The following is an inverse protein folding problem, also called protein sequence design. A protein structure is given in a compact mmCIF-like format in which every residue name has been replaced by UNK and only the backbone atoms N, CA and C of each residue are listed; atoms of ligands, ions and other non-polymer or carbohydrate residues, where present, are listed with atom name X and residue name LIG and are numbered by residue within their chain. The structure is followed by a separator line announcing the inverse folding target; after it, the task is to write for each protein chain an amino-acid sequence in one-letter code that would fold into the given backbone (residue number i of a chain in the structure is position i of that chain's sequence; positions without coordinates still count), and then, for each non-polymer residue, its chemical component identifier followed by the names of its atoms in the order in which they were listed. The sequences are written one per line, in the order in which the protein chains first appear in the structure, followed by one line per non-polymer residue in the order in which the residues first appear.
data_IF_910588383385
#
_entry.id   IF_910588383385
#
_cell.length_a   1.000
_cell.length_b   1.000
_cell.length_c   1.000
_cell.angle_alpha   90.00
_cell.angle_beta   90.00
_cell.angle_gamma   90.00
#
_symmetry.space_group_name_H-M   'P 1'
#
loop_
_entity.id
_entity.type
_entity.pdbx_description
1 polymer ?
#
# COMPACT_ATOMS: atom_id res chain seq x y z
N UNK A 1 6.69 -12.65 -6.74
CA UNK A 1 7.18 -11.68 -6.03
C UNK A 1 6.87 -10.09 -6.80
N UNK A 2 6.32 -8.76 -6.09
CA UNK A 2 6.06 -7.58 -6.23
C UNK A 2 7.27 -6.71 -6.26
N UNK A 3 7.30 -6.27 -7.54
CA UNK A 3 8.74 -4.96 -7.25
C UNK A 3 7.99 -3.88 -6.81
N UNK A 4 8.13 -3.85 -5.75
CA UNK A 4 7.50 -3.45 -4.37
C UNK A 4 8.18 -1.45 -4.61
N UNK A 5 9.40 -1.03 -4.76
CA UNK A 5 9.80 0.43 -4.83
C UNK A 5 9.22 0.48 -6.75
N UNK A 6 8.86 0.39 -7.75
CA UNK A 6 8.61 0.45 -8.67
C UNK A 6 6.63 1.00 -8.48
N UNK A 7 6.19 -0.16 -7.61
CA UNK A 7 4.64 -0.02 -8.09
C UNK A 7 4.54 1.38 -6.65
N UNK A 8 5.46 1.33 -5.80
CA UNK A 8 5.26 2.71 -4.45
C UNK A 8 5.71 3.34 -5.55
N UNK A 9 6.38 3.76 -6.29
CA UNK A 9 6.40 4.78 -7.20
C UNK A 9 5.62 5.30 -7.89
N UNK A 10 4.72 4.58 -8.37
CA UNK A 10 3.31 4.61 -9.59
C UNK A 10 2.62 5.31 -8.79
N UNK A 11 2.26 4.47 -7.24
CA UNK A 11 1.08 5.18 -6.54
C UNK A 11 1.91 6.62 -5.92
N UNK A 12 2.86 7.05 -5.75
CA UNK A 12 3.05 8.37 -5.53
C UNK A 12 3.25 9.25 -6.45
N UNK A 13 2.74 9.23 -8.19
CA UNK A 13 2.38 10.05 -9.17
C UNK A 13 1.14 9.74 -9.00
N UNK A 14 0.09 9.38 -7.96
CA UNK A 14 -1.61 9.27 -8.30
C UNK A 14 -1.72 10.80 -7.38
N UNK A 15 -2.28 11.43 -7.76
CA UNK A 15 -2.98 13.20 -7.54
C UNK A 15 -3.80 13.13 -6.14
N UNK A 16 -4.35 11.87 -6.37
CA UNK A 16 -5.03 11.68 -4.81
C UNK A 16 -3.97 11.02 -3.70
N UNK A 17 -2.77 10.36 -3.64
CA UNK A 17 -1.91 9.72 -2.77
C UNK A 17 -0.83 11.10 -2.95
N UNK A 18 -0.77 11.09 -0.91
CA UNK A 18 0.11 11.64 -0.23
C UNK A 18 1.20 10.51 0.25
N UNK A 19 0.85 9.76 0.26
CA UNK A 19 2.31 8.57 0.85
C UNK A 19 1.47 7.43 0.13
N UNK A 20 2.87 6.46 0.49
CA UNK A 20 2.46 4.87 -0.56
C UNK A 20 3.47 3.88 0.67
N UNK A 21 3.03 2.93 0.69
CA UNK A 21 3.82 1.72 1.50
C UNK A 21 2.82 0.76 0.86
N UNK A 22 4.22 -0.40 0.26
CA UNK A 22 3.43 -1.93 0.07
C UNK A 22 4.16 -2.62 1.06
N UNK A 23 3.29 -3.00 1.83
CA UNK A 23 3.95 -4.28 2.91
C UNK A 23 3.16 -5.75 3.10
N UNK A 24 4.08 -6.51 3.10
CA UNK A 24 4.10 -8.35 2.91
C UNK A 24 3.29 -8.10 4.52
N UNK A 25 2.01 -9.42 4.39
CA UNK A 25 1.28 -9.72 5.38
C UNK A 25 0.98 -11.53 5.67
N UNK A 26 1.31 -11.33 6.41
CA UNK A 26 1.26 -13.05 6.80
C UNK A 26 0.00 -13.46 6.22
N UNK A 27 0.01 -14.57 5.60
CA UNK A 27 -1.47 -15.17 5.15
C UNK A 27 -1.07 -16.97 5.16
N UNK A 28 -1.82 -17.74 5.99
CA UNK A 28 -2.27 -18.96 6.06
C UNK A 28 -2.44 -19.67 4.90
N UNK A 29 -2.82 -19.45 3.80
CA UNK A 29 -2.60 -19.78 2.41
C UNK A 29 -1.60 -20.02 1.49
N UNK A 30 -1.25 -18.03 1.56
CA UNK A 30 -0.55 -17.91 0.23
C UNK A 30 1.15 -17.91 0.98
N UNK A 31 1.38 -17.82 2.20
CA UNK A 31 2.14 -17.55 2.97
C UNK A 31 2.39 -15.98 3.27
N UNK A 32 2.29 -15.03 2.37
CA UNK A 32 2.53 -13.92 2.42
C UNK A 32 1.65 -13.08 1.45
N UNK A 33 0.83 -11.83 1.74
CA UNK A 33 0.02 -11.26 0.88
C UNK A 33 0.59 -9.66 1.05
N UNK A 34 0.49 -9.07 -0.15
CA UNK A 34 0.96 -7.65 -0.34
C UNK A 34 -0.45 -6.73 0.15
N UNK A 35 -0.23 -6.05 0.68
CA UNK A 35 -1.19 -4.45 1.31
C UNK A 35 -0.47 -3.54 1.05
N UNK A 36 -1.49 -2.45 0.29
CA UNK A 36 -1.19 -0.90 -0.17
C UNK A 36 -1.70 -0.54 0.94
N UNK A 37 -1.13 0.43 1.96
CA UNK A 37 -1.02 1.46 2.68
C UNK A 37 -0.96 2.90 2.03
N UNK A 38 -1.67 3.71 2.25
CA UNK A 38 -2.08 4.92 1.35
C UNK A 38 -2.43 5.92 2.45
N UNK A 39 -1.52 6.81 2.42
CA UNK A 39 -2.46 8.20 2.99
C UNK A 39 -2.18 9.17 1.62
N UNK A 40 -4.19 9.75 1.76
CA UNK A 40 -4.56 10.43 1.17
C UNK A 40 -4.44 11.68 1.09
N UNK A 41 -4.68 12.50 0.14
CA UNK A 41 -4.62 13.89 0.06
C UNK A 41 -5.91 14.35 0.59
N UNK A 42 -5.74 15.74 1.15
CA UNK A 42 -7.08 15.97 2.16
C UNK A 42 -8.19 16.04 1.02
N UNK A 43 -9.52 15.77 1.63
CA UNK A 43 -10.73 15.38 0.74
C UNK A 43 -10.57 14.30 -0.19
N UNK A 44 -10.01 13.97 -0.69
CA UNK A 44 -9.26 12.55 -1.54
C UNK A 44 -9.76 11.48 -1.24
N UNK A 45 -10.35 10.49 -1.99
CA UNK A 45 -10.94 9.24 -1.91
C UNK A 45 -10.42 8.39 -2.84
N UNK A 46 -9.93 7.15 -2.51
CA UNK A 46 -9.75 6.03 -3.32
C UNK A 46 -10.29 4.26 -2.80
N UNK A 47 -10.49 4.20 -4.27
CA UNK A 47 -11.26 2.71 -3.70
C UNK A 47 -9.80 1.81 -4.03
N UNK A 48 -10.28 0.42 -4.02
CA UNK A 48 -9.63 -0.63 -3.95
C UNK A 48 -9.51 -0.89 -5.75
N UNK A 49 -10.76 -1.02 -5.96
CA UNK A 49 -10.96 -0.78 -7.80
C UNK A 49 -10.47 0.40 -8.14
N UNK A 50 -10.39 1.42 -7.99
CA UNK A 50 -9.60 2.36 -9.06
C UNK A 50 -8.06 2.69 -8.24
N UNK A 51 -7.62 2.25 -7.61
CA UNK A 51 -5.89 1.95 -7.51
C UNK A 51 -6.10 0.60 -8.42
N UNK A 52 -6.36 -0.67 -8.54
CA UNK A 52 -6.37 -1.25 -9.28
C UNK A 52 -6.12 -0.82 -10.99
N UNK A 53 -7.36 0.05 -11.46
CA UNK A 53 -7.59 0.46 -12.22
C UNK A 53 -6.15 1.35 -12.94
N UNK A 54 -5.60 2.52 -12.07
CA UNK A 54 -4.59 3.47 -12.02
C UNK A 54 -3.36 2.68 -12.54
N UNK A 55 -3.20 1.31 -11.85
CA UNK A 55 -2.08 0.70 -11.54
C UNK A 55 -1.88 0.11 -13.29
N UNK A 56 -3.02 -0.72 -13.57
CA UNK A 56 -3.07 -1.25 -15.12
C UNK A 56 -3.32 -0.03 -16.09
N UNK A 57 -3.40 0.60 -15.71
CA UNK A 57 -3.58 2.16 -16.81
C UNK A 57 -1.69 2.68 -17.00
N UNK A 58 -1.02 2.20 -15.89
CA UNK A 58 0.33 2.65 -15.65
C UNK A 58 1.18 1.30 -16.40
N UNK A 59 0.28 -0.06 -16.83
CA UNK A 59 1.34 -0.61 -17.78
C UNK A 59 1.93 -1.39 -16.55
N UNK A 60 1.23 -2.12 -15.39
CA UNK A 60 1.80 -2.80 -14.66
C UNK A 60 0.87 -3.94 -14.24
N UNK A 61 1.77 -5.43 -14.65
CA UNK A 61 1.25 -6.57 -14.76
C UNK A 61 0.25 -7.29 -13.70
N UNK A 62 -1.11 -8.10 -14.16
CA UNK A 62 -1.72 -8.08 -12.78
C UNK A 62 -1.08 -8.70 -11.75
N UNK A 63 -0.23 -9.89 -12.33
CA UNK A 63 0.89 -10.26 -11.46
C UNK A 63 1.57 -9.63 -9.82
N UNK A 64 1.57 -8.80 -10.31
CA UNK A 64 2.26 -7.24 -9.16
C UNK A 64 1.24 -6.59 -8.99
N UNK A 65 0.05 -6.82 -9.17
CA UNK A 65 -0.80 -5.49 -7.97
C UNK A 65 -0.84 -6.23 -6.77
N UNK A 66 -0.91 -5.21 -5.76
CA UNK A 66 -1.57 -5.49 -4.56
C UNK A 66 -2.89 -6.42 -4.10
N UNK A 67 -3.17 -7.30 -3.31
CA UNK A 67 -3.79 -7.75 -2.78
C UNK A 67 -4.68 -7.18 -1.92
N UNK A 68 -4.56 -6.05 -1.12
CA UNK A 68 -5.56 -5.35 -0.19
C UNK A 68 -4.94 -3.68 -0.22
N UNK A 69 -5.75 -3.03 0.32
CA UNK A 69 -5.75 -1.79 0.22
C UNK A 69 -6.20 -1.37 1.62
N UNK A 70 -5.39 -0.37 2.01
CA UNK A 70 -5.72 0.02 3.70
C UNK A 70 -5.57 1.71 3.30
N UNK A 71 -6.51 2.79 3.86
CA UNK A 71 -6.41 3.94 3.64
C UNK A 71 -5.86 4.50 5.41
N UNK A 72 -4.84 5.20 5.69
CA UNK A 72 -4.56 5.26 7.00
C UNK A 72 -4.11 6.88 7.30
N UNK A 73 -4.08 7.77 8.03
CA UNK A 73 -4.24 8.86 8.20
C UNK A 73 -2.88 9.11 8.43
N UNK A 74 -1.89 8.49 8.83
CA UNK A 74 -0.30 8.65 9.44
C UNK A 74 0.29 7.06 9.14
N UNK A 75 1.65 7.45 8.72
CA UNK A 75 2.46 6.20 8.76
C UNK A 75 3.76 6.24 10.20
N UNK A 76 3.90 5.32 11.07
CA UNK A 76 5.01 5.10 11.20
C UNK A 76 6.21 5.34 10.75
N UNK A 77 7.20 6.39 11.14
CA UNK A 77 8.22 7.32 10.52
C UNK A 77 9.42 6.93 11.24
N UNK A 78 10.81 7.23 10.80
CA UNK A 78 12.48 7.29 11.47
C UNK A 78 12.07 8.71 11.36
N UNK A 79 13.10 9.12 12.54
CA UNK A 79 13.25 10.94 12.52
C UNK A 79 13.83 11.41 11.04
N UNK A 80 14.55 10.09 10.37
CA UNK A 80 15.13 10.44 8.78
C UNK A 80 13.75 10.99 8.10
N UNK A 81 12.27 10.38 8.14
CA UNK A 81 11.53 10.51 7.65
C UNK A 81 11.39 8.54 6.58
N UNK A 82 11.77 8.49 7.13
CA UNK A 82 11.80 6.65 6.31
C UNK A 82 10.04 6.15 6.89
N UNK A 83 9.50 5.64 5.82
CA UNK A 83 8.30 4.50 6.27
C UNK A 83 8.81 3.57 7.26
N UNK A 84 8.62 3.09 8.58
CA UNK A 84 8.87 2.28 9.07
C UNK A 84 7.89 0.84 8.38
N UNK A 85 7.91 0.04 7.68
CA UNK A 85 6.83 -0.84 7.39
C UNK A 85 6.91 -1.81 8.51
N UNK A 86 7.60 -2.49 9.27
CA UNK A 86 7.48 -3.38 10.11
C UNK A 86 6.70 -2.94 10.67
N UNK A 87 6.50 -1.66 11.78
CA UNK A 87 5.10 -0.62 12.56
C UNK A 87 3.87 -0.77 11.65
N UNK A 88 4.21 -0.75 10.62
CA UNK A 88 2.63 -0.95 9.79
C UNK A 88 2.24 -2.15 9.95
N UNK A 89 3.00 -3.01 9.84
CA UNK A 89 2.89 -4.67 9.22
C UNK A 89 2.34 -4.79 10.72
N UNK A 90 2.52 -5.06 11.86
CA UNK A 90 2.44 -4.64 13.46
C UNK A 90 1.22 -4.68 13.51
N UNK A 91 0.96 -2.65 13.25
CA UNK A 91 -0.09 -2.02 13.91
C UNK A 91 -1.67 -2.67 13.16
N UNK A 92 -1.38 -3.06 11.58
CA UNK A 92 -2.75 -3.78 11.14
C UNK A 92 -3.13 -5.44 11.50
N UNK A 93 -2.24 -6.11 11.64
CA UNK A 93 -2.56 -7.38 12.40
C UNK A 93 -3.06 -7.14 13.79
N UNK A 94 -2.56 -6.48 14.61
CA UNK A 94 -3.06 -6.21 15.96
C UNK A 94 -4.87 -5.77 15.58
N UNK A 95 -4.66 -4.83 14.83
CA UNK A 95 -5.76 -3.64 14.65
C UNK A 95 -7.35 -5.01 14.07
N UNK A 96 -6.73 -6.24 13.75
CA UNK A 96 -7.78 -7.47 13.15
C UNK A 96 -8.30 -7.06 11.69
N UNK A 97 -7.17 -6.59 10.66
CA UNK A 97 -7.34 -5.91 9.84
C UNK A 97 -7.46 -7.24 8.74
N UNK A 98 -6.76 -8.57 9.21
CA UNK A 98 -6.24 -9.81 8.31
C UNK A 98 -7.30 -10.77 8.89
#
# INVERSE_FOLDING_TARGET
NIPVVEVEELLYQHPHVSAAAIVGMPDERLGERACCFLILSAGATLTFGEMVGYLLSKGLSKTYLPERLEIVSEMPRTASGKIQKFHLRETSFHAGVW
#
